data_IF_041754292875
#
_entry.id   IF_041754292875
#
_cell.length_a   1.000
_cell.length_b   1.000
_cell.length_c   1.000
_cell.angle_alpha   90.00
_cell.angle_beta   90.00
_cell.angle_gamma   90.00
#
_symmetry.space_group_name_H-M   'P 1'
#
loop_
_entity.id
_entity.type
_entity.pdbx_description
1 polymer ?
#
# COMPACT_ATOMS: atom_id res chain seq x y z
N UNK A 1 -58.73 61.06 11.69
CA UNK A 1 -58.96 62.28 10.93
C UNK A 1 -58.03 62.90 10.21
N UNK A 2 -58.58 62.30 8.65
CA UNK A 2 -58.00 63.41 7.25
C UNK A 2 -56.69 63.48 6.91
N UNK A 3 -56.41 63.08 6.02
CA UNK A 3 -57.11 63.13 4.17
C UNK A 3 -55.75 62.96 3.72
N UNK A 4 -56.18 62.16 2.51
CA UNK A 4 -56.21 62.29 1.09
C UNK A 4 -54.95 63.10 0.43
N UNK A 5 -54.25 62.69 -0.74
CA UNK A 5 -54.30 62.57 -2.04
C UNK A 5 -53.02 62.40 -2.69
N UNK A 6 -53.29 61.23 -3.75
CA UNK A 6 -52.87 61.08 -5.10
C UNK A 6 -51.84 62.26 -6.19
N UNK A 7 -51.21 61.90 -6.43
CA UNK A 7 -50.54 62.73 -8.04
C UNK A 7 -49.78 61.26 -8.77
N UNK A 8 -50.02 61.09 -9.55
CA UNK A 8 -49.72 60.10 -10.36
C UNK A 8 -48.66 61.24 -11.29
N UNK A 9 -47.51 60.81 -11.90
CA UNK A 9 -46.48 60.75 -13.12
C UNK A 9 -45.94 59.77 -13.42
N UNK A 10 -45.94 58.86 -14.49
CA UNK A 10 -45.43 58.22 -15.08
C UNK A 10 -43.90 58.62 -15.85
N UNK A 11 -43.17 58.01 -15.75
CA UNK A 11 -41.87 57.69 -16.67
C UNK A 11 -41.98 56.41 -17.04
N UNK A 12 -41.62 56.08 -18.14
CA UNK A 12 -40.74 54.80 -18.41
C UNK A 12 -39.22 54.81 -18.36
N UNK A 13 -38.69 53.54 -17.95
CA UNK A 13 -37.70 53.18 -17.73
C UNK A 13 -37.36 51.75 -18.17
N UNK A 14 -36.49 52.17 -19.08
CA UNK A 14 -35.81 50.93 -19.99
C UNK A 14 -35.31 49.95 -19.11
N UNK A 15 -35.59 48.79 -19.08
CA UNK A 15 -34.67 47.61 -18.52
C UNK A 15 -33.75 47.20 -19.13
N UNK A 16 -32.36 47.32 -17.85
CA UNK A 16 -31.66 46.88 -18.90
C UNK A 16 -31.16 45.89 -18.06
N UNK A 17 -31.65 44.80 -18.32
CA UNK A 17 -30.94 43.16 -17.76
C UNK A 17 -29.52 42.93 -18.03
N UNK A 18 -29.30 43.38 -16.78
CA UNK A 18 -27.94 43.02 -16.49
C UNK A 18 -27.86 41.60 -16.60
N UNK A 19 -27.60 40.79 -17.37
CA UNK A 19 -27.15 39.50 -17.24
C UNK A 19 -26.22 39.26 -16.11
N UNK A 20 -26.37 38.59 -14.62
CA UNK A 20 -25.26 37.87 -14.04
C UNK A 20 -25.00 36.80 -14.47
N UNK A 21 -24.17 36.63 -16.07
CA UNK A 21 -23.29 35.75 -16.38
C UNK A 21 -22.54 34.92 -14.71
N UNK A 22 -23.39 34.05 -14.56
CA UNK A 22 -22.55 33.08 -12.89
C UNK A 22 -21.37 32.56 -13.52
N UNK A 23 -19.99 33.19 -13.17
CA UNK A 23 -18.88 31.99 -12.99
C UNK A 23 -19.18 30.43 -11.93
N UNK A 24 -19.73 30.51 -12.97
CA UNK A 24 -19.84 28.92 -12.56
C UNK A 24 -17.98 28.42 -12.56
N UNK A 25 -17.60 28.44 -11.13
CA UNK A 25 -15.91 28.19 -10.87
C UNK A 25 -16.36 26.70 -11.71
N UNK A 26 -15.90 26.22 -12.33
CA UNK A 26 -15.20 24.63 -12.70
C UNK A 26 -14.68 24.85 -11.24
N UNK A 27 -15.09 23.35 -10.51
CA UNK A 27 -14.20 22.86 -9.18
C UNK A 27 -12.88 22.46 -10.07
N UNK A 28 -11.63 22.96 -9.52
CA UNK A 28 -10.60 23.01 -10.39
C UNK A 28 -10.12 21.46 -10.23
N UNK A 29 -10.63 20.68 -11.49
CA UNK A 29 -10.13 19.41 -11.48
C UNK A 29 -8.57 19.20 -10.85
N UNK A 30 -8.90 18.53 -9.51
CA UNK A 30 -7.36 17.73 -9.55
C UNK A 30 -6.59 17.24 -10.44
N UNK A 31 -4.98 17.75 -10.94
CA UNK A 31 -4.36 17.55 -11.80
C UNK A 31 -3.87 15.99 -11.67
N UNK A 32 -4.09 14.91 -12.61
CA UNK A 32 -3.87 13.52 -12.52
C UNK A 32 -2.65 13.42 -12.55
N UNK A 33 -2.16 12.26 -11.90
CA UNK A 33 -0.52 11.94 -11.40
C UNK A 33 0.04 12.04 -12.76
N UNK A 34 -0.59 11.77 -13.95
CA UNK A 34 0.16 11.64 -15.37
C UNK A 34 0.66 12.68 -15.77
N UNK A 35 -0.36 14.00 -15.87
CA UNK A 35 -0.11 15.21 -15.90
C UNK A 35 0.89 15.32 -15.15
N UNK A 36 0.98 15.45 -13.49
CA UNK A 36 1.45 16.22 -12.92
C UNK A 36 3.40 15.45 -12.93
N UNK A 37 3.21 14.22 -13.34
CA UNK A 37 4.36 13.81 -12.99
C UNK A 37 5.42 13.97 -14.16
N UNK A 38 4.51 14.64 -15.65
CA UNK A 38 5.07 15.22 -16.60
C UNK A 38 5.43 16.12 -16.66
N UNK A 39 5.04 16.89 -15.98
CA UNK A 39 5.32 18.60 -15.88
C UNK A 39 7.00 18.97 -15.32
N UNK A 40 6.14 18.21 -13.66
CA UNK A 40 7.23 18.54 -12.76
C UNK A 40 8.91 17.71 -12.76
N UNK A 41 8.57 16.34 -13.54
CA UNK A 41 9.14 15.50 -13.92
C UNK A 41 10.06 14.36 -12.57
N UNK A 42 8.93 14.40 -11.93
CA UNK A 42 9.03 13.81 -10.40
C UNK A 42 8.50 12.86 -10.13
N UNK A 43 8.69 11.63 -9.93
CA UNK A 43 7.71 10.65 -9.39
C UNK A 43 7.58 10.29 -7.81
N UNK A 44 6.81 10.80 -7.15
CA UNK A 44 6.46 10.78 -5.33
C UNK A 44 5.69 9.39 -5.28
N UNK A 45 6.91 8.52 -4.42
CA UNK A 45 6.57 7.40 -3.87
C UNK A 45 6.59 7.44 -1.81
N UNK A 46 5.80 6.20 -1.83
CA UNK A 46 5.62 6.30 -0.61
C UNK A 46 7.07 5.02 -0.36
N UNK A 47 7.15 4.96 0.89
CA UNK A 47 8.01 3.88 1.29
C UNK A 47 8.29 3.24 2.60
N UNK A 48 7.90 2.09 3.18
CA UNK A 48 7.99 2.01 4.38
C UNK A 48 9.31 1.32 5.02
N UNK A 49 9.33 1.91 6.18
CA UNK A 49 11.10 1.99 7.29
C UNK A 49 11.10 0.10 7.87
N UNK A 50 11.56 -0.40 7.95
CA UNK A 50 12.13 -1.77 8.48
C UNK A 50 10.81 -2.82 7.71
N UNK A 51 10.45 -2.23 6.54
CA UNK A 51 9.75 -3.42 5.80
C UNK A 51 11.04 -4.30 4.94
N UNK A 52 11.63 -4.69 5.18
CA UNK A 52 13.08 -5.27 4.44
C UNK A 52 12.13 -6.59 3.82
N UNK A 53 12.57 -7.14 3.01
CA UNK A 53 13.36 -6.70 2.16
C UNK A 53 12.55 -6.00 0.57
N UNK A 54 11.34 -5.91 1.14
CA UNK A 54 10.57 -5.01 -0.04
C UNK A 54 11.10 -3.22 0.21
N UNK A 55 11.65 -2.45 1.51
CA UNK A 55 11.76 -1.31 1.66
C UNK A 55 12.86 -1.26 3.08
N UNK A 56 13.96 -1.26 3.02
CA UNK A 56 15.18 -0.59 3.74
C UNK A 56 15.47 0.65 3.64
N UNK A 57 15.40 1.51 4.86
CA UNK A 57 16.33 2.64 5.31
C UNK A 57 17.28 2.32 6.22
N UNK A 58 18.27 3.04 5.77
CA UNK A 58 19.71 2.80 6.05
C UNK A 58 19.53 3.71 7.35
N UNK A 59 19.96 4.00 8.79
CA UNK A 59 19.85 4.78 9.82
C UNK A 59 20.74 5.62 10.00
N UNK A 60 22.15 5.23 9.44
CA UNK A 60 23.41 6.06 9.63
C UNK A 60 23.45 7.10 8.14
N UNK A 61 22.69 6.27 6.74
CA UNK A 61 23.07 7.25 5.72
C UNK A 61 21.68 8.14 5.37
N UNK A 62 20.79 7.23 5.72
CA UNK A 62 19.17 7.72 5.64
C UNK A 62 18.98 7.23 3.67
N UNK A 63 19.60 6.22 3.60
CA UNK A 63 19.57 5.57 2.36
C UNK A 63 18.63 4.77 1.67
N UNK A 64 17.56 4.55 0.91
CA UNK A 64 16.51 3.80 1.11
C UNK A 64 16.79 1.94 -0.20
N UNK A 65 16.69 1.70 0.28
CA UNK A 65 17.01 0.06 -0.54
C UNK A 65 15.68 -0.91 -0.59
N UNK A 66 16.25 -1.81 -1.24
CA UNK A 66 15.21 -3.04 -1.56
C UNK A 66 14.13 -2.82 -2.85
N UNK A 67 13.85 -4.37 -3.34
CA UNK A 67 13.52 -4.57 -4.35
C UNK A 67 12.15 -3.52 -5.03
N UNK A 68 11.33 -3.41 -4.01
CA UNK A 68 11.01 -2.06 -4.24
C UNK A 68 11.31 -0.52 -4.90
N UNK A 69 12.44 -0.34 -4.08
CA UNK A 69 13.26 0.95 -4.49
C UNK A 69 13.41 0.63 -5.91
N UNK A 70 14.24 -0.66 -6.26
CA UNK A 70 14.86 -1.08 -7.32
C UNK A 70 13.71 -0.59 -8.34
N UNK A 71 12.36 -0.95 -7.90
CA UNK A 71 11.65 -1.10 -9.18
C UNK A 71 11.04 0.36 -9.18
N UNK A 72 11.01 0.46 -8.19
CA UNK A 72 10.63 2.50 -8.54
C UNK A 72 11.95 3.43 -9.31
N UNK A 73 12.94 3.01 -9.12
CA UNK A 73 14.44 3.67 -9.92
C UNK A 73 14.14 3.44 -11.04
N UNK A 74 13.67 1.96 -11.86
CA UNK A 74 13.28 1.51 -12.75
C UNK A 74 12.50 2.11 -13.60
N UNK A 75 11.09 1.89 -13.00
CA UNK A 75 10.28 2.77 -13.48
C UNK A 75 10.53 4.46 -13.32
N UNK A 76 11.17 5.66 -12.53
CA UNK A 76 11.55 6.39 -13.35
C UNK A 76 12.56 6.44 -13.96
N UNK A 77 13.50 5.70 -14.16
CA UNK A 77 14.22 5.75 -15.08
C UNK A 77 13.61 5.86 -16.88
N UNK A 78 12.62 4.83 -16.72
CA UNK A 78 11.90 4.45 -18.33
C UNK A 78 11.15 5.97 -18.57
N UNK A 79 10.65 6.68 -17.22
CA UNK A 79 9.59 7.91 -17.28
C UNK A 79 10.65 8.97 -17.89
N UNK A 80 12.05 8.99 -17.36
CA UNK A 80 13.28 9.94 -17.26
C UNK A 80 12.70 11.17 -16.30
N UNK A 81 12.07 10.36 -14.74
CA UNK A 81 11.81 11.61 -14.03
C UNK A 81 12.83 11.32 -12.98
N UNK A 82 12.76 12.17 -11.66
CA UNK A 82 13.54 11.74 -10.38
C UNK A 82 12.52 11.36 -9.65
N UNK A 83 13.31 10.48 -8.81
CA UNK A 83 12.21 9.53 -7.57
C UNK A 83 12.31 10.38 -6.60
N UNK A 84 11.28 10.89 -5.88
CA UNK A 84 10.87 11.39 -4.61
C UNK A 84 10.63 10.40 -3.14
N UNK A 85 11.06 9.78 -2.49
CA UNK A 85 10.54 9.19 -1.27
C UNK A 85 9.97 9.28 -0.44
N UNK A 86 8.99 8.93 0.02
CA UNK A 86 8.00 9.67 1.05
C UNK A 86 8.04 8.38 2.31
N UNK A 87 8.45 8.62 3.46
CA UNK A 87 8.33 7.45 4.46
C UNK A 87 7.22 7.86 4.80
N UNK A 88 6.49 6.65 4.77
CA UNK A 88 4.82 6.69 5.51
C UNK A 88 4.75 4.94 6.31
N UNK A 89 3.83 4.48 6.36
CA UNK A 89 3.21 2.76 7.15
C UNK A 89 1.93 2.58 5.90
N UNK A 90 2.18 1.32 5.96
CA UNK A 90 1.18 0.28 5.36
C UNK A 90 -0.51 0.76 5.21
N UNK A 91 -0.75 1.31 6.83
CA UNK A 91 -2.05 1.66 6.69
C UNK A 91 -2.09 2.74 6.44
N UNK A 92 -1.29 4.20 6.33
CA UNK A 92 -1.27 5.71 5.74
C UNK A 92 -1.33 5.58 4.71
N UNK A 93 -0.88 4.68 3.47
CA UNK A 93 -0.60 4.29 2.18
C UNK A 93 -1.62 4.98 1.53
N UNK A 94 -3.02 4.43 2.04
CA UNK A 94 -3.92 4.88 1.04
C UNK A 94 -4.48 6.22 1.12
N UNK A 95 -4.07 6.68 2.39
CA UNK A 95 -4.25 7.86 2.42
C UNK A 95 -3.69 9.07 2.06
N UNK A 96 -2.10 8.56 1.90
CA UNK A 96 -0.95 9.39 1.18
C UNK A 96 -1.55 9.16 -0.08
N UNK A 97 -1.87 8.17 -0.90
CA UNK A 97 -2.28 8.28 -2.30
C UNK A 97 -3.92 9.03 -2.13
N UNK A 98 -4.64 8.74 -1.47
CA UNK A 98 -5.73 10.09 -1.94
C UNK A 98 -5.44 11.34 -1.47
N UNK A 99 -4.79 11.74 -0.88
CA UNK A 99 -4.45 13.04 -0.54
C UNK A 99 -3.62 14.04 -1.64
N UNK A 100 -3.08 13.00 -2.35
CA UNK A 100 -2.36 13.41 -3.82
C UNK A 100 -0.92 13.56 -3.20
N UNK A 101 -0.58 13.05 -1.70
CA UNK A 101 1.22 13.24 -1.21
C UNK A 101 2.22 12.47 -2.19
N UNK A 102 1.52 11.04 -2.30
CA UNK A 102 2.41 10.40 -3.55
C UNK A 102 1.43 10.04 -4.75
N UNK A 103 2.19 9.58 -5.58
CA UNK A 103 1.53 9.45 -7.10
C UNK A 103 1.56 7.56 -7.08
N UNK A 104 2.30 6.93 -6.53
CA UNK A 104 2.14 5.55 -6.94
C UNK A 104 2.86 4.88 -5.39
N UNK A 105 1.71 4.13 -4.75
CA UNK A 105 2.29 3.50 -3.85
C UNK A 105 3.10 1.41 -4.28
N UNK A 106 4.66 1.02 -4.18
CA UNK A 106 4.87 0.03 -4.76
C UNK A 106 4.28 -0.75 -3.13
N UNK A 107 3.74 -2.26 -3.61
CA UNK A 107 3.76 -3.30 -3.27
C UNK A 107 2.67 -3.29 -1.72
N UNK A 108 1.89 -2.72 -2.80
CA UNK A 108 0.15 -2.06 -1.56
C UNK A 108 -0.68 -3.37 -1.98
N UNK A 109 -0.81 -4.67 -1.64
CA UNK A 109 -1.67 -5.65 -1.65
C UNK A 109 -2.96 -5.38 -1.69
N UNK A 110 -3.64 -5.51 -2.57
CA UNK A 110 -5.10 -5.74 -2.77
C UNK A 110 -5.79 -6.22 -1.48
N UNK A 111 -6.92 -5.05 -1.19
CA UNK A 111 -8.09 -5.48 -0.19
C UNK A 111 -9.38 -5.04 -0.21
N UNK A 112 -10.50 -5.57 -0.21
CA UNK A 112 -11.49 -5.23 -0.26
C UNK A 112 -11.90 -3.80 0.18
N UNK A 113 -11.26 -3.11 1.20
CA UNK A 113 -11.68 -1.53 2.07
C UNK A 113 -10.98 -0.49 1.09
N UNK A 114 -9.61 -0.98 0.78
CA UNK A 114 -8.68 -0.49 -0.41
C UNK A 114 -9.32 0.33 -1.50
N UNK A 115 -9.72 -1.49 -2.11
CA UNK A 115 -10.02 -1.58 -3.71
C UNK A 115 -11.32 -0.47 -3.73
N UNK A 116 -12.38 0.36 -2.48
CA UNK A 116 -13.19 1.14 -2.68
C UNK A 116 -12.82 2.31 -2.79
N UNK A 117 -11.35 3.40 -2.32
CA UNK A 117 -10.64 4.32 -2.72
C UNK A 117 -9.89 4.40 -3.02
N UNK A 118 -8.75 3.16 -3.51
CA UNK A 118 -7.53 3.35 -4.26
C UNK A 118 -7.90 2.46 -5.53
N UNK A 119 -7.65 2.86 -6.55
CA UNK A 119 -7.23 2.24 -7.47
C UNK A 119 -5.30 1.15 -7.58
N UNK A 120 -5.43 -0.14 -8.31
CA UNK A 120 -4.73 -1.09 -8.14
C UNK A 120 -4.26 -1.13 -9.73
N UNK A 121 -2.33 -1.87 -10.07
CA UNK A 121 -1.94 -2.05 -11.18
C UNK A 121 -2.58 -3.55 -11.43
N UNK A 122 -2.10 -4.19 -12.14
CA UNK A 122 -1.92 -5.75 -12.85
C UNK A 122 -0.75 -6.03 -11.47
N UNK A 123 -0.86 -7.52 -11.23
CA UNK A 123 0.19 -7.98 -10.06
C UNK A 123 1.17 -8.03 -10.68
N UNK A 124 2.32 -7.31 -9.68
CA UNK A 124 3.85 -7.21 -10.28
C UNK A 124 4.29 -9.33 -9.79
N UNK A 125 4.03 -9.56 -8.43
CA UNK A 125 3.89 -11.17 -8.59
C UNK A 125 2.80 -11.67 -7.36
N UNK A 126 3.16 -13.07 -6.85
CA UNK A 126 1.97 -13.47 -6.34
C UNK A 126 2.74 -14.07 -5.18
N UNK A 127 1.94 -13.87 -3.86
CA UNK A 127 2.71 -14.01 -2.62
C UNK A 127 0.96 -14.93 -1.93
N UNK A 128 1.94 -15.33 -0.20
CA UNK A 128 0.74 -15.94 0.47
C UNK A 128 0.89 -14.81 1.84
N UNK A 129 -0.07 -15.33 2.16
CA UNK A 129 0.08 -15.31 4.09
C UNK A 129 0.52 -16.09 5.07
N UNK A 130 1.55 -16.17 5.48
CA UNK A 130 1.52 -16.99 6.89
C UNK A 130 1.72 -16.96 8.14
N UNK A 131 2.09 -17.09 9.11
CA UNK A 131 2.39 -17.24 10.32
C UNK A 131 4.03 -17.49 10.82
N UNK A 132 4.57 -16.15 11.55
CA UNK A 132 5.82 -16.51 12.15
C UNK A 132 5.20 -16.74 13.52
N UNK A 133 5.33 -17.50 14.09
CA UNK A 133 4.52 -18.23 15.20
C UNK A 133 5.80 -18.80 16.40
N UNK A 134 5.45 -18.11 17.27
CA UNK A 134 6.63 -18.92 18.60
C UNK A 134 6.98 -20.19 18.41
N UNK A 135 8.27 -20.65 19.37
CA UNK A 135 8.47 -22.22 18.94
C UNK A 135 7.90 -23.25 19.48
N UNK A 136 6.54 -23.39 20.25
CA UNK A 136 5.54 -23.94 21.06
C UNK A 136 4.69 -23.72 20.17
N UNK A 137 4.05 -23.33 19.40
CA UNK A 137 2.70 -22.58 18.42
C UNK A 137 3.00 -23.20 17.21
N UNK A 138 2.10 -24.41 16.74
CA UNK A 138 2.16 -24.65 15.24
C UNK A 138 0.89 -25.14 15.11
N UNK A 139 0.19 -24.14 14.62
CA UNK A 139 -0.98 -24.43 14.00
C UNK A 139 -1.31 -24.84 12.80
N UNK A 140 -1.77 -25.75 12.30
CA UNK A 140 -2.20 -26.02 10.98
C UNK A 140 -2.91 -25.46 10.06
N UNK A 141 -3.91 -24.95 10.73
CA UNK A 141 -4.74 -24.45 10.01
C UNK A 141 -5.36 -22.56 10.75
N UNK A 142 -6.21 -21.98 9.82
CA UNK A 142 -6.70 -20.95 10.53
C UNK A 142 -8.21 -21.25 11.35
N UNK A 143 -8.56 -22.25 11.35
CA UNK A 143 -9.61 -22.04 12.85
C UNK A 143 -8.90 -22.90 13.75
N UNK A 144 -7.70 -23.49 13.26
CA UNK A 144 -6.69 -23.63 15.49
C UNK A 144 -6.22 -21.99 15.41
N UNK A 145 -6.32 -20.96 14.61
CA UNK A 145 -6.07 -20.08 15.61
C UNK A 145 -7.09 -19.21 15.62
N UNK A 146 -8.56 -19.52 15.39
CA UNK A 146 -9.32 -18.62 15.20
C UNK A 146 -10.51 -19.17 17.16
N UNK A 147 -9.55 -19.01 17.97
CA UNK A 147 -9.86 -19.26 19.31
C UNK A 147 -9.37 -18.08 20.39
N UNK A 148 -10.45 -17.80 21.22
CA UNK A 148 -10.52 -17.18 22.33
C UNK A 148 -8.93 -16.40 23.15
N UNK A 149 -8.49 -17.34 23.38
CA UNK A 149 -6.78 -17.37 24.17
C UNK A 149 -6.19 -17.36 22.96
N UNK A 150 -5.95 -17.77 21.97
CA UNK A 150 -5.26 -17.51 20.69
C UNK A 150 -4.97 -15.53 20.54
N UNK A 151 -3.50 -15.40 20.79
CA UNK A 151 -3.28 -13.94 20.42
C UNK A 151 -2.47 -13.86 19.00
N UNK A 152 -2.64 -12.84 18.12
CA UNK A 152 -2.29 -12.66 16.80
C UNK A 152 -2.06 -11.18 16.66
N UNK A 153 -0.26 -10.75 16.16
CA UNK A 153 -0.12 -9.51 16.14
C UNK A 153 -0.29 -9.35 14.73
N UNK A 154 -0.39 -7.83 14.35
CA UNK A 154 -0.05 -7.39 13.10
C UNK A 154 -0.18 -6.20 13.36
N UNK A 155 0.41 -5.73 12.03
CA UNK A 155 1.09 -3.97 11.62
C UNK A 155 -0.75 -3.48 11.10
N UNK A 156 -0.95 -2.69 12.06
CA UNK A 156 -2.48 -2.27 11.81
C UNK A 156 -2.73 -1.30 10.78
N UNK A 157 -4.17 -1.59 9.68
CA UNK A 157 -4.40 -1.42 8.70
C UNK A 157 -3.67 -1.98 7.12
N UNK A 158 -2.93 -3.10 7.61
CA UNK A 158 -1.90 -3.35 6.75
C UNK A 158 -2.95 -4.86 6.16
N UNK A 159 -2.57 -5.64 5.08
CA UNK A 159 -3.04 -6.74 3.99
C UNK A 159 -3.41 -7.72 5.01
N UNK A 160 -1.92 -7.17 6.17
CA UNK A 160 -2.24 -8.57 7.43
C UNK A 160 -3.04 -8.96 8.30
N UNK A 161 -3.40 -7.18 8.95
CA UNK A 161 -4.46 -7.16 9.31
C UNK A 161 -6.02 -7.45 8.69
N UNK A 162 -5.83 -7.12 7.85
CA UNK A 162 -7.49 -7.15 6.87
C UNK A 162 -7.65 -8.75 7.20
N UNK A 163 -6.63 -9.77 7.05
CA UNK A 163 -6.73 -11.31 6.57
C UNK A 163 -6.67 -11.99 7.96
N UNK A 164 -6.20 -11.77 8.92
CA UNK A 164 -6.13 -12.08 10.03
C UNK A 164 -8.02 -11.74 10.58
N UNK A 165 -8.18 -10.38 10.63
CA UNK A 165 -9.96 -10.58 10.99
C UNK A 165 -10.76 -10.51 10.21
N UNK A 166 -10.77 -11.30 9.20
CA UNK A 166 -11.46 -12.39 8.37
C UNK A 166 -11.48 -13.75 8.78
N UNK A 167 -10.27 -13.87 9.20
CA UNK A 167 -10.21 -15.60 9.20
C UNK A 167 -9.98 -15.90 10.50
N UNK A 168 -9.69 -15.06 11.39
CA UNK A 168 -9.70 -15.24 13.20
C UNK A 168 -10.18 -14.23 13.44
N UNK A 169 -11.69 -14.41 13.30
CA UNK A 169 -12.40 -12.72 14.33
C UNK A 169 -12.65 -13.02 15.80
N UNK A 170 -12.50 -14.67 15.69
CA UNK A 170 -12.36 -14.96 17.97
C UNK A 170 -11.36 -14.63 18.46
N UNK A 171 -9.59 -15.01 17.69
CA UNK A 171 -8.91 -14.41 18.19
C UNK A 171 -8.72 -13.25 18.81
N UNK A 172 -7.95 -13.13 19.60
CA UNK A 172 -6.81 -11.69 20.17
C UNK A 172 -6.14 -10.81 19.37
N UNK A 173 -6.40 -9.50 17.96
CA UNK A 173 -5.72 -9.71 17.63
C UNK A 173 -5.41 -8.23 18.17
N UNK A 174 -3.53 -8.34 18.43
CA UNK A 174 -3.05 -7.15 18.29
C UNK A 174 -2.33 -6.59 17.39
N UNK A 175 -3.22 -5.12 17.37
CA UNK A 175 -2.64 -4.22 16.50
C UNK A 175 -1.60 -2.86 16.58
N UNK A 176 -0.65 -3.26 15.99
CA UNK A 176 0.75 -2.23 16.32
C UNK A 176 0.99 -1.46 15.09
N UNK A 177 1.49 -0.41 15.56
CA UNK A 177 1.83 0.71 14.31
C UNK A 177 2.67 0.31 13.45
N UNK A 178 3.79 -0.75 14.32
CA UNK A 178 4.90 -1.34 13.09
C UNK A 178 5.00 -2.71 12.89
N UNK A 179 4.97 -3.59 12.31
CA UNK A 179 5.64 -4.79 11.42
C UNK A 179 6.61 -5.21 12.62
N UNK A 180 7.59 -4.79 12.97
CA UNK A 180 8.77 -4.87 14.17
C UNK A 180 8.12 -4.93 15.44
N UNK A 181 6.96 -4.17 15.90
CA UNK A 181 6.87 -4.37 17.30
C UNK A 181 5.70 -5.75 17.20
N UNK A 182 5.18 -5.89 16.62
CA UNK A 182 4.71 -7.36 16.17
C UNK A 182 5.06 -8.29 16.33
N UNK A 183 6.47 -8.10 15.42
CA UNK A 183 7.25 -9.46 15.55
C UNK A 183 8.18 -9.60 17.21
N UNK A 184 8.00 -8.37 18.11
CA UNK A 184 8.96 -8.34 19.34
C UNK A 184 7.27 -9.12 20.30
N UNK A 185 6.05 -8.65 19.96
CA UNK A 185 5.12 -9.02 20.69
C UNK A 185 5.17 -10.58 20.67
N UNK A 186 5.56 -11.46 19.30
CA UNK A 186 6.11 -12.80 19.52
C UNK A 186 7.11 -13.27 20.10
N UNK A 187 8.17 -12.40 19.78
CA UNK A 187 9.88 -13.12 20.43
C UNK A 187 9.12 -12.59 22.17
N UNK A 188 8.38 -12.15 22.42
CA UNK A 188 8.86 -11.92 24.18
C UNK A 188 7.43 -12.99 24.65
N UNK A 189 6.72 -13.25 23.60
CA UNK A 189 5.40 -14.22 24.06
C UNK A 189 4.15 -13.56 24.59
N UNK A 190 4.30 -12.04 23.93
CA UNK A 190 2.94 -11.30 23.89
C UNK A 190 2.14 -12.01 23.19
N UNK A 191 2.18 -11.99 22.02
CA UNK A 191 1.62 -12.89 20.95
C UNK A 191 2.13 -14.29 20.52
N UNK A 192 0.80 -15.04 19.88
CA UNK A 192 1.83 -16.58 19.84
C UNK A 192 1.77 -16.30 18.34
N UNK A 193 1.41 -15.85 17.63
CA UNK A 193 2.01 -15.70 16.07
C UNK A 193 1.91 -14.00 15.46
N UNK A 194 2.68 -13.53 14.34
CA UNK A 194 2.47 -12.33 13.73
C UNK A 194 1.61 -13.10 12.14
N UNK A 195 1.06 -12.44 11.81
CA UNK A 195 0.87 -12.81 10.47
C UNK A 195 1.52 -11.90 9.23
N UNK A 196 2.59 -12.48 8.30
CA UNK A 196 3.08 -12.18 7.32
C UNK A 196 2.29 -11.82 6.26
N UNK A 197 3.04 -11.63 5.40
CA UNK A 197 3.48 -11.90 3.49
C UNK A 197 4.56 -12.82 3.70
N UNK A 198 4.64 -13.96 3.26
CA UNK A 198 5.52 -15.37 3.05
C UNK A 198 7.47 -13.96 2.92
N UNK A 199 7.69 -14.17 1.90
CA UNK A 199 8.65 -12.66 1.83
C UNK A 199 9.01 -11.73 2.74
N UNK A 200 8.14 -11.51 3.35
CA UNK A 200 8.51 -10.80 5.04
C UNK A 200 9.10 -11.19 6.22
N UNK A 201 7.84 -12.88 6.11
CA UNK A 201 7.99 -13.93 7.25
C UNK A 201 9.55 -14.44 7.23
N UNK A 202 9.90 -14.86 5.54
CA UNK A 202 11.72 -15.32 5.65
C UNK A 202 12.24 -14.53 6.25
N UNK A 203 12.41 -12.83 5.97
CA UNK A 203 13.22 -12.00 6.08
C UNK A 203 13.10 -12.18 7.95
N UNK A 204 12.18 -11.91 8.65
CA UNK A 204 12.11 -12.26 9.94
C UNK A 204 12.79 -13.25 10.43
N UNK A 205 12.69 -14.44 9.81
CA UNK A 205 13.43 -15.82 10.39
C UNK A 205 15.08 -15.76 10.12
N UNK A 206 15.12 -15.55 9.00
CA UNK A 206 16.17 -15.35 8.70
C UNK A 206 17.01 -14.74 9.05
N UNK A 207 16.84 -13.48 10.08
CA UNK A 207 17.36 -12.31 10.61
C UNK A 207 17.32 -12.43 12.18
N UNK A 208 16.24 -13.43 12.59
CA UNK A 208 16.17 -13.18 13.75
C UNK A 208 15.27 -14.82 14.64
N UNK A 209 16.23 -15.52 14.21
CA UNK A 209 15.88 -17.12 14.69
C UNK A 209 15.21 -17.72 15.20
N UNK A 210 15.42 -16.72 16.16
CA UNK A 210 14.63 -17.01 18.21
C UNK A 210 13.26 -16.34 17.90
N UNK A 211 12.84 -15.93 17.07
CA UNK A 211 11.43 -15.65 17.50
C UNK A 211 10.53 -17.12 17.22
N UNK A 212 11.14 -17.71 16.46
CA UNK A 212 9.90 -18.97 16.35
C UNK A 212 10.09 -19.37 14.47
N UNK A 213 9.20 -19.53 13.99
CA UNK A 213 9.33 -20.50 12.68
C UNK A 213 7.93 -20.12 11.76
N UNK A 214 8.17 -20.44 10.37
CA UNK A 214 7.52 -19.92 9.87
C UNK A 214 6.16 -20.99 9.90
N UNK A 215 4.79 -21.24 9.18
CA UNK A 215 3.59 -21.96 9.20
C UNK A 215 2.85 -21.30 8.01
N UNK A 216 2.41 -22.36 7.54
CA UNK A 216 1.80 -22.00 6.41
C UNK A 216 0.10 -22.34 6.62
N UNK A 217 -0.79 -21.94 6.60
CA UNK A 217 -1.88 -22.22 7.45
C UNK A 217 -2.59 -22.99 6.31
N UNK A 218 -3.88 -23.78 6.52
CA UNK A 218 -4.41 -24.43 5.36
C UNK A 218 -6.11 -23.52 5.33
N UNK A 219 -6.69 -23.27 4.58
CA UNK A 219 -6.53 -22.94 3.52
C UNK A 219 -5.45 -22.04 3.05
N UNK A 220 -4.27 -21.69 2.39
CA UNK A 220 -3.66 -21.10 2.04
C UNK A 220 -4.06 -19.41 1.17
N UNK A 221 -4.07 -18.58 1.90
CA UNK A 221 -4.78 -17.09 2.06
C UNK A 221 -3.18 -16.84 0.78
N UNK A 222 -4.15 -16.68 -0.46
CA UNK A 222 -2.94 -15.50 -1.68
C UNK A 222 -3.50 -14.72 -1.53
N UNK A 223 -2.30 -13.95 -1.91
CA UNK A 223 -2.17 -12.35 -2.28
C UNK A 223 -1.57 -12.60 -3.77
N UNK A 224 -1.68 -10.50 -4.22
CA UNK A 224 -0.62 -9.89 -5.44
C UNK A 224 -0.37 -8.84 -4.78
N UNK A 225 1.03 -8.93 -5.27
CA UNK A 225 1.70 -7.65 -4.62
C UNK A 225 1.71 -6.74 -6.05
N UNK A 226 1.29 -5.32 -5.84
CA UNK A 226 0.68 -4.59 -6.61
C UNK A 226 1.45 -3.27 -6.18
N UNK A 227 0.96 -2.25 -7.60
CA UNK A 227 1.31 -0.60 -7.19
C UNK A 227 -0.82 -0.23 -6.76
N UNK A 228 -0.24 0.60 -5.90
CA UNK A 228 -1.71 1.16 -5.88
C UNK A 228 -1.45 2.53 -6.36
N UNK A 229 -2.67 3.64 -6.50
CA UNK A 229 -2.81 4.77 -7.31
C UNK A 229 -3.99 5.23 -6.44
N UNK A 230 -3.70 6.86 -6.62
CA UNK A 230 -5.41 7.40 -6.48
C UNK A 230 -6.07 6.97 -7.63
N UNK A 231 -7.65 7.23 -6.94
CA UNK A 231 -8.74 6.81 -8.55
C UNK A 231 -8.69 8.21 -8.71
N UNK A 232 -8.60 7.96 -10.43
CA UNK A 232 -8.55 9.39 -11.13
C UNK A 232 -9.43 8.67 -12.36
N UNK A 233 -9.68 9.72 -13.13
CA UNK A 233 -10.94 9.42 -14.87
C UNK A 233 -9.82 8.93 -15.22
N UNK A 234 -8.26 10.05 -15.80
CA UNK A 234 -7.53 9.97 -16.11
C UNK A 234 -6.74 8.55 -16.16
N UNK A 235 -7.05 7.68 -17.24
CA UNK A 235 -6.27 6.22 -16.80
C UNK A 235 -4.52 6.81 -17.10
N UNK A 236 -4.08 7.05 -17.98
CA UNK A 236 -2.59 7.18 -18.58
C UNK A 236 -1.79 6.50 -17.79
N UNK A 237 -1.73 7.14 -16.40
CA UNK A 237 -1.30 6.93 -15.14
C UNK A 237 -0.75 5.09 -15.18
N UNK A 238 -1.98 4.81 -14.59
CA UNK A 238 -2.01 3.05 -14.45
C UNK A 238 -2.13 2.35 -15.56
N UNK A 239 -2.49 2.61 -16.86
CA UNK A 239 -2.16 2.25 -18.37
C UNK A 239 -0.38 2.28 -18.50
N UNK A 240 0.41 2.95 -18.48
CA UNK A 240 1.57 3.47 -18.55
C UNK A 240 2.07 1.95 -17.24
N UNK A 241 1.65 2.17 -16.40
CA UNK A 241 2.91 1.17 -15.25
C UNK A 241 2.07 -0.25 -15.70
N UNK A 242 0.91 -0.68 -15.99
CA UNK A 242 0.63 -1.77 -16.16
C UNK A 242 1.27 -2.32 -17.56
N UNK A 243 1.69 -1.42 -18.64
CA UNK A 243 2.72 -2.20 -19.66
C UNK A 243 4.31 -1.94 -19.24
N UNK A 244 4.47 -1.29 -18.32
CA UNK A 244 5.64 -1.66 -17.71
C UNK A 244 5.77 -2.82 -16.84
N UNK A 245 4.96 -2.92 -16.13
CA UNK A 245 4.40 -4.56 -15.49
C UNK A 245 4.70 -5.40 -16.39
N UNK A 246 4.00 -5.37 -17.00
CA UNK A 246 4.40 -6.91 -17.95
C UNK A 246 5.56 -7.03 -18.83
N UNK A 247 6.38 -5.70 -19.29
CA UNK A 247 7.70 -5.92 -19.70
C UNK A 247 8.68 -6.34 -19.12
N UNK A 248 8.50 -5.65 -17.35
CA UNK A 248 9.51 -6.58 -16.42
C UNK A 248 9.14 -7.73 -15.72
N UNK A 249 8.10 -8.41 -16.03
CA UNK A 249 7.71 -9.94 -16.01
C UNK A 249 8.08 -10.79 -16.83
N UNK A 250 7.83 -10.05 -18.35
CA UNK A 250 8.10 -11.08 -19.16
C UNK A 250 9.52 -11.18 -19.07
N UNK A 251 10.69 -10.16 -19.22
CA UNK A 251 11.96 -10.26 -19.20
C UNK A 251 12.57 -11.07 -17.98
N UNK A 252 11.75 -11.42 -17.11
CA UNK A 252 12.26 -12.11 -15.69
C UNK A 252 12.80 -11.20 -14.76
N UNK A 253 12.96 -9.73 -14.93
CA UNK A 253 13.39 -8.94 -13.89
C UNK A 253 12.88 -9.17 -12.53
N UNK A 254 11.37 -9.17 -12.50
CA UNK A 254 11.10 -8.96 -10.91
C UNK A 254 11.56 -10.63 -10.45
N UNK A 255 11.67 -11.50 -10.83
CA UNK A 255 12.16 -12.84 -10.44
C UNK A 255 13.30 -12.27 -9.69
N UNK A 256 14.52 -11.70 -10.78
CA UNK A 256 15.70 -11.54 -10.41
C UNK A 256 15.53 -10.30 -9.08
N UNK A 257 14.89 -9.59 -9.30
CA UNK A 257 15.44 -8.26 -8.38
C UNK A 257 15.23 -8.63 -6.99
N UNK A 258 13.91 -9.41 -7.29
CA UNK A 258 13.22 -9.97 -5.41
C UNK A 258 14.24 -10.92 -4.81
N UNK A 259 14.62 -11.76 -5.51
CA UNK A 259 15.50 -12.83 -4.85
C UNK A 259 16.82 -12.34 -4.96
N UNK A 260 17.59 -11.18 -5.54
CA UNK A 260 18.74 -10.86 -4.99
C UNK A 260 18.69 -9.55 -3.93
N UNK A 261 17.13 -9.36 -3.52
CA UNK A 261 16.94 -8.40 -2.42
C UNK A 261 16.65 -9.26 -1.08
N UNK A 262 16.45 -10.23 -1.42
CA UNK A 262 15.78 -11.59 -0.10
C UNK A 262 17.37 -12.02 0.02
N UNK A 263 18.18 -12.34 -1.00
CA UNK A 263 19.70 -12.42 -0.72
C UNK A 263 20.48 -11.65 0.14
N UNK A 264 20.42 -10.23 -0.40
CA UNK A 264 21.62 -9.25 0.19
C UNK A 264 20.97 -8.62 1.27
N UNK A 265 20.08 -8.77 1.38
CA UNK A 265 18.91 -7.77 2.67
C UNK A 265 18.87 -8.74 4.10
N UNK A 266 18.60 -10.03 3.37
CA UNK A 266 18.12 -11.01 4.71
C UNK A 266 18.66 -12.07 4.39
N UNK A 267 19.88 -12.69 3.88
CA UNK A 267 20.69 -13.99 3.91
C UNK A 267 19.79 -14.74 3.26
N UNK A 268 18.53 -14.56 2.45
CA UNK A 268 17.76 -15.83 2.27
C UNK A 268 18.31 -16.12 1.07
N UNK A 269 18.05 -17.29 0.79
CA UNK A 269 18.30 -17.79 -0.59
C UNK A 269 17.63 -18.64 -1.38
N UNK A 270 17.84 -18.47 -2.59
CA UNK A 270 16.49 -18.51 -4.08
C UNK A 270 15.97 -20.43 -3.36
N UNK A 271 16.34 -21.14 -3.12
CA UNK A 271 15.99 -22.12 -3.03
C UNK A 271 14.93 -22.33 -1.57
N UNK A 272 15.51 -21.37 -1.23
CA UNK A 272 14.16 -21.39 0.42
C UNK A 272 13.15 -20.26 0.18
N UNK A 273 12.92 -20.10 -0.95
CA UNK A 273 11.76 -19.34 -1.33
C UNK A 273 10.93 -20.51 -1.39
N UNK A 274 9.72 -20.53 -1.02
CA UNK A 274 7.97 -21.22 -0.87
C UNK A 274 7.65 -21.29 -2.46
N UNK A 275 7.02 -22.31 -2.89
CA UNK A 275 6.53 -22.48 -4.61
C UNK A 275 5.07 -21.46 -4.65
N UNK A 276 4.90 -20.68 -3.20
CA UNK A 276 3.43 -19.74 -3.21
C UNK A 276 3.74 -18.62 -3.62
N UNK A 277 5.08 -18.47 -3.69
CA UNK A 277 5.70 -17.26 -4.35
C UNK A 277 6.14 -17.44 -5.97
N UNK A 278 5.19 -16.78 -6.80
CA UNK A 278 5.42 -16.81 -7.96
C UNK A 278 5.92 -15.33 -9.08
N UNK A 279 6.29 -15.36 -9.90
CA UNK A 279 6.79 -13.93 -10.38
C UNK A 279 6.32 -14.30 -11.94
#
# INVERSE_FOLDING_TARGET
MSNRRQFIAGLAAAGATTGFAGLVHAADEVESAWARINRTKTLRIGAVAGAAPYYNKDLATGQWQGFMIDFANDLAASLKVKLDINETTWGNSVLDLQSNKIDVFFGLNPTPQRALVVDFSDPLFNNAFVLVARKDFSPKTWEEMNKPDVKIAVDIGSSHDAVVTKMCPNAQIIRLEKAADATLAVQTGRADAQVLAVVLALTVISKNPSVGHIVLPTPTQSTTTNLGFRKESDRQWVEYVNKWIAQTRASGKVKQVVLANLQSLSGVKPEQVPAEISF
#
